data_IF_007704375288
#
_entry.id   IF_007704375288
#
_cell.length_a   1.000
_cell.length_b   1.000
_cell.length_c   1.000
_cell.angle_alpha   90.00
_cell.angle_beta   90.00
_cell.angle_gamma   90.00
#
_symmetry.space_group_name_H-M   'P 1'
#
loop_
_entity.id
_entity.type
_entity.pdbx_description
1 polymer ?
#
# COMPACT_ATOMS: atom_id res chain seq x y z
N UNK A 1 -3.69 -4.55 10.08
CA UNK A 1 -3.76 -4.33 11.41
C UNK A 1 -4.87 -3.24 12.17
N UNK A 2 -5.05 -3.11 12.96
CA UNK A 2 -6.23 -1.83 12.98
C UNK A 2 -5.72 -1.35 14.59
N UNK A 3 -5.69 -0.24 14.54
CA UNK A 3 -5.36 0.64 15.62
C UNK A 3 -6.42 2.16 15.90
N UNK A 4 -6.22 2.37 17.11
CA UNK A 4 -6.91 3.82 17.21
C UNK A 4 -6.34 5.20 16.38
N UNK A 5 -7.18 5.94 15.91
CA UNK A 5 -6.75 7.01 15.38
C UNK A 5 -7.87 8.20 15.13
N UNK A 6 -7.41 8.99 16.21
CA UNK A 6 -8.20 10.57 16.54
C UNK A 6 -9.19 9.46 17.38
N UNK A 7 -10.61 9.85 17.08
CA UNK A 7 -11.83 9.64 17.47
C UNK A 7 -12.17 8.26 16.92
N UNK A 8 -11.63 7.55 15.69
CA UNK A 8 -11.86 6.15 15.58
C UNK A 8 -10.68 5.66 15.01
N UNK A 9 -10.49 4.34 13.85
CA UNK A 9 -9.47 3.54 14.02
C UNK A 9 -9.05 3.87 12.56
N UNK A 10 -7.64 3.34 12.67
CA UNK A 10 -7.30 3.10 10.94
C UNK A 10 -7.14 1.93 10.61
N UNK A 11 -7.10 1.37 9.45
CA UNK A 11 -7.08 -0.47 9.23
C UNK A 11 -6.23 -0.10 8.14
N UNK A 12 -5.13 -0.91 8.51
CA UNK A 12 -4.19 -1.24 7.59
C UNK A 12 -4.39 -2.51 6.61
N UNK A 13 -4.15 -2.68 5.94
CA UNK A 13 -4.96 -3.70 4.63
C UNK A 13 -3.49 -4.09 3.69
N UNK A 14 -3.05 -5.35 3.77
CA UNK A 14 -2.23 -6.00 2.51
C UNK A 14 -3.10 -6.85 1.81
N UNK A 15 -2.67 -6.03 0.19
CA UNK A 15 -3.65 -6.90 -1.12
C UNK A 15 -2.15 -8.04 -1.66
N UNK A 16 -2.47 -9.30 -2.24
CA UNK A 16 -2.20 -9.56 -2.92
C UNK A 16 -3.05 -10.67 -3.78
N UNK A 17 -3.45 -9.85 -4.83
CA UNK A 17 -4.64 -10.17 -5.76
C UNK A 17 -3.95 -10.24 -6.99
N UNK A 18 -4.27 -10.98 -8.04
CA UNK A 18 -4.03 -11.43 -9.62
C UNK A 18 -2.94 -10.32 -9.52
N UNK A 19 -1.79 -10.52 -8.82
CA UNK A 19 -0.14 -10.27 -8.74
C UNK A 19 -0.09 -8.78 -8.64
N UNK A 20 -1.08 -8.22 -8.24
CA UNK A 20 -1.34 -6.82 -7.52
C UNK A 20 -1.13 -6.94 -6.53
N UNK A 21 -0.06 -6.11 -5.55
CA UNK A 21 0.75 -6.44 -4.24
C UNK A 21 0.98 -4.75 -3.63
N UNK A 22 0.27 -4.41 -2.70
CA UNK A 22 0.12 -3.24 -1.92
C UNK A 22 -0.55 -3.07 -0.10
N UNK A 23 0.66 -2.54 0.47
CA UNK A 23 -0.26 -1.99 1.63
C UNK A 23 -0.48 -0.75 1.44
N UNK A 24 -1.85 -0.48 2.74
CA UNK A 24 -2.86 0.72 2.17
C UNK A 24 -3.07 0.99 3.74
N UNK A 25 -3.92 1.76 4.04
CA UNK A 25 -4.74 2.04 5.21
C UNK A 25 -5.65 2.71 5.13
N UNK A 26 -6.67 3.18 5.95
CA UNK A 26 -7.76 3.47 5.46
C UNK A 26 -8.54 4.06 6.88
N UNK A 27 -8.56 5.38 7.37
CA UNK A 27 -9.32 5.94 8.32
C UNK A 27 -10.69 5.63 8.21
N UNK A 28 -11.04 4.94 9.71
CA UNK A 28 -12.82 4.71 9.68
C UNK A 28 -13.30 5.55 10.94
N UNK A 29 -13.76 6.80 10.81
CA UNK A 29 -14.48 7.67 11.85
C UNK A 29 -15.58 6.49 12.59
N UNK A 30 -15.64 6.98 13.90
CA UNK A 30 -16.86 6.30 15.09
C UNK A 30 -18.08 6.21 13.98
N UNK A 31 -18.54 7.15 13.70
CA UNK A 31 -19.67 6.85 12.90
C UNK A 31 -20.07 5.79 11.46
N UNK A 32 -18.63 5.86 11.06
CA UNK A 32 -18.95 4.57 10.06
C UNK A 32 -18.35 3.58 10.41
N UNK A 33 -18.63 2.81 11.97
CA UNK A 33 -18.61 1.64 12.73
C UNK A 33 -19.82 1.48 12.66
N UNK A 34 -20.92 1.91 12.87
CA UNK A 34 -22.61 1.98 12.71
C UNK A 34 -23.10 1.46 11.32
N UNK A 35 -22.60 2.31 10.29
CA UNK A 35 -22.97 2.17 9.17
C UNK A 35 -22.79 0.93 8.90
N UNK A 36 -24.21 0.66 8.39
CA UNK A 36 -24.66 -1.02 7.43
C UNK A 36 -24.82 -0.54 5.64
N UNK A 37 -23.73 -0.43 4.51
CA UNK A 37 -24.23 -0.14 3.88
C UNK A 37 -22.84 0.08 2.79
N UNK A 38 -23.12 0.65 1.74
CA UNK A 38 -22.04 0.93 0.73
C UNK A 38 -20.63 1.67 1.32
N UNK A 39 -19.72 1.08 1.03
CA UNK A 39 -18.34 2.30 1.75
C UNK A 39 -17.82 2.81 0.25
N UNK A 40 -18.46 3.35 -1.24
CA UNK A 40 -18.35 3.43 -2.05
C UNK A 40 -17.84 4.73 -2.13
N UNK A 41 -17.02 5.49 -1.94
CA UNK A 41 -16.42 7.21 -2.02
C UNK A 41 -16.92 7.65 -3.14
N UNK A 42 -17.21 8.86 -3.08
CA UNK A 42 -17.41 9.60 -4.60
C UNK A 42 -16.31 11.04 -4.61
N UNK A 43 -15.00 10.87 -3.24
CA UNK A 43 -14.43 11.87 -3.07
C UNK A 43 -13.03 11.76 -4.32
N UNK A 44 -12.80 13.35 -4.59
CA UNK A 44 -11.80 13.42 -5.29
C UNK A 44 -10.58 14.33 -5.45
N UNK A 45 -10.33 14.29 -4.01
CA UNK A 45 -9.52 15.24 -3.32
C UNK A 45 -8.33 14.49 -3.12
N UNK A 46 -7.14 14.92 -2.79
CA UNK A 46 -5.69 15.21 -2.57
C UNK A 46 -5.45 13.73 -1.57
N UNK A 47 -6.36 13.32 -1.00
CA UNK A 47 -6.67 12.08 0.18
C UNK A 47 -6.81 10.72 -0.69
N UNK A 48 -7.72 10.83 -1.71
CA UNK A 48 -8.03 9.89 -2.23
C UNK A 48 -7.23 9.46 -3.56
N UNK A 49 -6.77 10.58 -4.34
CA UNK A 49 -6.40 10.70 -4.88
C UNK A 49 -4.39 10.01 -4.76
N UNK A 50 -4.01 10.17 -3.58
CA UNK A 50 -3.32 9.47 -2.25
C UNK A 50 -3.26 8.04 -2.31
N UNK A 51 -4.43 8.00 -2.13
CA UNK A 51 -5.04 6.31 -1.92
C UNK A 51 -5.00 5.61 -3.14
N UNK A 52 -5.45 5.97 -4.12
CA UNK A 52 -5.06 5.86 -5.40
C UNK A 52 -3.71 5.70 -6.05
N UNK A 53 -2.60 6.12 -5.61
CA UNK A 53 -1.28 6.05 -6.31
C UNK A 53 -1.01 4.41 -5.29
N UNK A 54 -0.85 4.66 -4.10
CA UNK A 54 -0.85 3.70 -3.05
C UNK A 54 -1.20 2.41 -3.82
N UNK A 55 -2.73 2.64 -4.36
CA UNK A 55 -3.08 1.63 -4.82
C UNK A 55 -2.43 0.55 -5.87
N UNK A 56 -2.25 1.75 -6.89
CA UNK A 56 -1.49 1.96 -8.11
C UNK A 56 0.14 1.62 -8.30
N UNK A 57 0.67 1.45 -7.05
CA UNK A 57 2.01 1.09 -6.86
C UNK A 57 2.15 -0.55 -7.07
N UNK A 58 0.92 -1.04 -6.08
CA UNK A 58 0.99 -2.31 -6.82
C UNK A 58 0.76 -3.04 -8.31
N UNK A 59 -0.02 -2.51 -9.09
CA UNK A 59 -0.13 -2.61 -10.54
C UNK A 59 1.20 -2.28 -11.11
N UNK A 60 1.94 -1.30 -10.70
CA UNK A 60 3.73 -1.20 -10.82
C UNK A 60 4.16 -2.33 -10.77
N UNK A 61 4.17 -2.57 -9.45
CA UNK A 61 5.07 -3.80 -9.24
C UNK A 61 4.44 -4.56 -10.28
N UNK A 62 3.31 -4.94 -10.44
CA UNK A 62 2.59 -6.51 -11.35
C UNK A 62 3.32 -5.94 -12.93
N UNK A 63 3.29 -5.00 -13.47
CA UNK A 63 3.37 -4.57 -14.65
C UNK A 63 5.10 -4.91 -14.68
N UNK A 64 6.42 -4.79 -13.89
CA UNK A 64 7.27 -4.64 -14.00
C UNK A 64 8.31 -6.20 -12.94
N UNK A 65 7.28 -6.71 -12.69
CA UNK A 65 7.26 -7.96 -11.40
C UNK A 65 9.10 -8.40 -11.70
N UNK A 66 9.55 -8.61 -12.95
CA UNK A 66 10.30 -9.16 -12.90
C UNK A 66 12.19 -8.46 -12.27
N UNK A 67 11.98 -6.99 -12.96
CA UNK A 67 12.86 -5.96 -12.86
C UNK A 67 12.84 -5.77 -11.28
N UNK A 68 11.63 -5.51 -10.65
CA UNK A 68 11.57 -5.74 -9.18
C UNK A 68 11.80 -6.56 -8.15
N UNK A 69 11.61 -7.88 -8.80
CA UNK A 69 12.28 -9.69 -8.04
C UNK A 69 13.57 -9.33 -8.02
N UNK A 70 14.27 -9.09 -9.25
CA UNK A 70 15.80 -9.39 -9.93
C UNK A 70 16.15 -7.80 -8.82
N UNK A 71 15.66 -6.70 -8.46
CA UNK A 71 16.44 -5.92 -7.49
C UNK A 71 16.23 -6.33 -5.90
N UNK A 72 15.19 -7.05 -5.67
CA UNK A 72 14.85 -7.58 -4.40
C UNK A 72 16.12 -8.37 -4.06
N UNK A 73 16.43 -9.76 -5.14
CA UNK A 73 17.21 -10.40 -5.08
C UNK A 73 18.52 -9.80 -4.66
N UNK A 74 19.22 -8.92 -5.66
CA UNK A 74 20.08 -8.32 -5.57
C UNK A 74 20.51 -7.38 -3.86
N UNK A 75 19.88 -6.81 -3.71
CA UNK A 75 19.58 -6.60 -2.13
C UNK A 75 19.82 -7.66 -0.80
N UNK A 76 18.94 -8.84 -1.57
CA UNK A 76 18.96 -9.91 -0.52
C UNK A 76 20.81 -10.39 -0.40
N UNK A 77 21.13 -10.76 -1.55
CA UNK A 77 22.30 -11.09 -1.66
C UNK A 77 23.35 -10.34 -1.37
N UNK A 78 23.11 -8.80 -1.21
CA UNK A 78 24.53 -8.02 -0.36
C UNK A 78 24.32 -7.59 0.55
N UNK A 79 23.26 -8.39 1.39
CA UNK A 79 22.82 -7.63 2.63
C UNK A 79 24.07 -8.38 3.67
N UNK A 80 25.01 -9.18 3.73
CA UNK A 80 25.91 -8.99 4.45
C UNK A 80 27.14 -8.47 4.13
N UNK A 81 27.36 -8.48 2.84
CA UNK A 81 28.26 -7.66 2.08
C UNK A 81 28.88 -5.66 2.23
N UNK A 82 27.43 -5.27 2.31
CA UNK A 82 27.21 -4.03 2.96
C UNK A 82 26.29 -3.80 4.23
N UNK A 83 27.01 -5.14 5.30
CA UNK A 83 26.06 -4.47 6.55
C UNK A 83 24.81 -3.92 6.85
N UNK A 84 23.96 -4.08 6.18
CA UNK A 84 22.53 -3.40 6.38
C UNK A 84 21.42 -4.46 6.42
N UNK A 85 20.66 -4.19 6.34
CA UNK A 85 19.28 -5.25 7.14
C UNK A 85 18.13 -3.84 6.36
N UNK A 86 17.12 -5.11 6.14
CA UNK A 86 15.48 -4.54 5.29
C UNK A 86 14.79 -4.29 6.93
N UNK A 87 13.14 -3.59 6.82
CA UNK A 87 12.39 -4.06 7.86
C UNK A 87 12.11 -5.49 8.05
N UNK A 88 11.35 -5.97 9.08
CA UNK A 88 11.06 -7.35 9.06
C UNK A 88 8.99 -7.38 8.08
N UNK A 89 9.02 -8.27 7.45
CA UNK A 89 7.77 -8.65 7.17
C UNK A 89 7.03 -8.30 8.02
N UNK A 90 6.88 -8.61 9.63
CA UNK A 90 5.38 -8.08 10.55
C UNK A 90 5.94 -6.39 10.45
N UNK A 91 6.82 -6.14 10.09
CA UNK A 91 7.13 -4.48 10.29
C UNK A 91 6.02 -3.88 9.47
N UNK A 92 6.38 -4.72 8.27
CA UNK A 92 5.72 -4.18 6.37
C UNK A 92 4.22 -4.15 6.62
N UNK A 93 4.08 -5.36 7.21
CA UNK A 93 2.28 -5.97 7.24
C UNK A 93 1.91 -5.01 8.20
N UNK A 94 2.44 -4.60 9.27
CA UNK A 94 1.30 -4.13 10.67
C UNK A 94 2.03 -2.42 10.55
N UNK A 95 2.70 -1.80 9.60
CA UNK A 95 2.51 -0.56 10.26
C UNK A 95 3.32 0.58 8.85
N UNK A 96 3.02 -0.36 7.29
CA UNK A 96 3.49 0.57 6.68
C UNK A 96 2.23 0.76 5.75
N UNK A 97 1.83 1.87 5.01
CA UNK A 97 0.99 1.76 4.29
C UNK A 97 1.42 2.32 3.19
N UNK A 98 2.55 2.75 2.15
CA UNK A 98 2.93 3.39 1.35
C UNK A 98 3.01 3.18 -0.23
N UNK A 99 2.25 1.50 -0.33
CA UNK A 99 1.82 1.10 -1.49
C UNK A 99 3.05 -0.17 -1.22
N UNK A 100 2.96 -0.91 -2.61
CA UNK A 100 4.16 -2.16 -2.68
C UNK A 100 5.56 -1.51 -2.08
N UNK A 101 5.82 -2.29 -1.14
CA UNK A 101 6.86 -2.26 -0.05
C UNK A 101 7.39 -3.59 0.16
N UNK A 102 8.43 -4.16 -0.09
CA UNK A 102 9.22 -5.34 0.98
C UNK A 102 10.42 -4.62 1.91
N UNK A 103 11.12 -5.64 2.44
CA UNK A 103 11.92 -5.63 3.11
C UNK A 103 13.27 -3.87 2.83
N UNK A 104 13.43 -4.29 1.40
CA UNK A 104 14.36 -3.06 1.24
C UNK A 104 13.66 -1.76 0.78
N UNK A 105 13.11 -1.94 -0.18
CA UNK A 105 12.38 -0.86 -0.91
C UNK A 105 10.89 -0.79 -1.02
N UNK A 106 10.16 0.69 -1.33
CA UNK A 106 9.03 0.89 -1.72
C UNK A 106 8.98 1.30 -3.35
N UNK A 107 8.12 1.71 -3.84
CA UNK A 107 7.71 1.74 -5.37
C UNK A 107 6.43 3.01 -5.21
N UNK A 108 6.66 4.14 -5.38
CA UNK A 108 5.32 5.23 -5.57
C UNK A 108 5.22 5.18 -7.24
N UNK A 109 3.61 5.51 -7.38
CA UNK A 109 3.22 5.95 -9.00
C UNK A 109 2.82 7.38 -8.89
N UNK A 110 2.18 7.76 -10.10
CA UNK A 110 2.14 8.64 -10.13
C UNK A 110 -0.02 8.95 -9.79
N UNK A 111 0.37 10.36 -8.80
CA UNK A 111 -1.21 10.78 -8.35
C UNK A 111 -1.95 10.52 -9.66
N UNK A 112 -3.25 9.54 -9.03
CA UNK A 112 -4.52 10.01 -10.27
C UNK A 112 -5.72 10.23 -9.12
N UNK A 113 -6.42 10.59 -10.30
CA UNK A 113 -8.05 10.79 -9.50
C UNK A 113 -8.46 8.92 -9.59
N UNK A 114 -10.07 9.04 -8.30
CA UNK A 114 -10.56 7.72 -8.17
C UNK A 114 -11.27 7.38 -9.48
N UNK A 115 -11.56 8.90 -10.19
CA UNK A 115 -12.40 8.34 -11.59
C UNK A 115 -11.78 7.94 -12.91
N UNK A 116 -10.65 8.41 -12.70
CA UNK A 116 -9.36 7.69 -13.97
C UNK A 116 -9.32 6.42 -13.50
N UNK A 117 -8.58 6.12 -11.88
CA UNK A 117 -8.49 4.83 -11.35
C UNK A 117 -9.90 3.86 -11.66
N UNK A 118 -11.08 4.09 -11.83
CA UNK A 118 -12.16 3.25 -12.22
C UNK A 118 -12.57 3.60 -14.11
N UNK A 119 -11.48 3.87 -14.96
CA UNK A 119 -11.97 4.35 -16.26
C UNK A 119 -10.78 3.52 -16.69
N UNK A 120 -9.53 3.21 -16.17
CA UNK A 120 -8.51 2.50 -17.11
C UNK A 120 -8.04 1.60 -16.33
#
# INVERSE_FOLDING_TARGET
>A
NVVGKDDGVEVYVHCDDHGIVFNASLPLYKDAIHQKGSMRSNDNGDDMSTMVCTVLSGFEYRAQKEKYDNLYKFFKENEKKYQYTGFTKEAINKTQNVGYQNEYFYITYLSRNLKEYRKY
#
